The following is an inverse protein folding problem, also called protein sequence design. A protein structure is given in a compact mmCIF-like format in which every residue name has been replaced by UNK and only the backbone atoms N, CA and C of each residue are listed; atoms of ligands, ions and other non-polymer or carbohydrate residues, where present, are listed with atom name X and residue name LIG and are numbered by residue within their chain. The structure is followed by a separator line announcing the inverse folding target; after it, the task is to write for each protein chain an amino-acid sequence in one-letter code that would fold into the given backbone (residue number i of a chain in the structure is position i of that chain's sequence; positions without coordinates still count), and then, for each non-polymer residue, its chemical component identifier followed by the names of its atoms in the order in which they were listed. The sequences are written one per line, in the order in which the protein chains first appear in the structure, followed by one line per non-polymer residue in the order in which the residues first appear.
data_IF_026504738354
#
_entry.id   IF_026504738354
#
_cell.length_a   1.000
_cell.length_b   1.000
_cell.length_c   1.000
_cell.angle_alpha   90.00
_cell.angle_beta   90.00
_cell.angle_gamma   90.00
#
_symmetry.space_group_name_H-M   'P 1'
#
loop_
_entity.id
_entity.type
_entity.pdbx_description
1 polymer ?
#
# COMPACT_ATOMS: atom_id res chain seq x y z
N UNK A 1 5.53 17.08 2.44
CA UNK A 1 6.06 18.22 2.62
C UNK A 1 7.36 18.72 2.10
N UNK A 2 7.92 18.00 3.17
CA UNK A 2 9.83 18.09 2.54
C UNK A 2 10.34 18.09 1.30
N UNK A 3 9.71 16.96 0.75
CA UNK A 3 10.03 16.46 -0.53
C UNK A 3 9.08 17.49 -1.63
N UNK A 4 7.87 18.33 -1.60
CA UNK A 4 7.45 19.50 -2.38
C UNK A 4 8.42 20.24 -2.18
N UNK A 5 9.10 20.92 -0.71
CA UNK A 5 9.75 21.38 -0.55
C UNK A 5 11.06 21.31 -1.80
N UNK A 6 11.41 20.87 -1.33
CA UNK A 6 13.06 20.25 -2.35
C UNK A 6 12.64 20.21 -3.74
N UNK A 7 11.42 19.74 -4.15
CA UNK A 7 11.27 19.95 -5.81
C UNK A 7 11.04 21.38 -5.84
N UNK A 8 10.10 22.20 -5.65
CA UNK A 8 10.08 23.76 -5.59
C UNK A 8 11.03 24.58 -5.44
N UNK A 9 11.83 24.27 -4.16
CA UNK A 9 13.01 24.86 -4.01
C UNK A 9 14.01 24.66 -5.50
N UNK A 10 14.12 23.50 -6.15
CA UNK A 10 15.19 23.12 -7.34
C UNK A 10 14.59 23.88 -8.29
N UNK A 11 13.19 24.80 -8.35
CA UNK A 11 12.70 25.09 -9.51
C UNK A 11 13.72 26.43 -9.64
N UNK A 12 13.77 27.28 -8.97
CA UNK A 12 13.90 28.32 -8.23
C UNK A 12 15.32 28.82 -9.44
N UNK A 13 16.36 27.93 -9.04
CA UNK A 13 17.64 27.81 -9.90
C UNK A 13 17.51 27.45 -11.60
N UNK A 14 16.46 26.81 -11.80
CA UNK A 14 16.26 26.59 -13.18
C UNK A 14 15.46 27.99 -13.78
N UNK A 15 14.58 28.77 -13.17
CA UNK A 15 13.87 29.85 -13.47
C UNK A 15 15.09 31.09 -13.35
N UNK A 16 16.06 30.84 -12.59
CA UNK A 16 17.27 31.69 -12.77
C UNK A 16 18.11 31.99 -14.15
N UNK A 17 18.35 30.48 -14.62
CA UNK A 17 18.88 30.23 -15.67
C UNK A 17 18.33 30.80 -16.94
N UNK A 18 17.07 31.29 -17.03
CA UNK A 18 16.81 31.96 -18.18
C UNK A 18 16.84 33.78 -18.55
N UNK A 19 17.73 34.03 -19.26
CA UNK A 19 18.47 34.87 -19.44
C UNK A 19 18.01 36.52 -19.06
N UNK A 20 16.61 36.46 -18.78
CA UNK A 20 15.93 38.13 -18.64
C UNK A 20 15.45 37.74 -17.24
N UNK A 21 15.50 36.56 -16.17
CA UNK A 21 14.91 36.72 -14.71
C UNK A 21 15.86 37.66 -13.67
N UNK A 22 15.40 38.84 -13.31
CA UNK A 22 16.45 39.48 -12.23
C UNK A 22 16.44 38.70 -11.07
N UNK A 23 15.22 38.19 -10.30
CA UNK A 23 15.28 37.43 -8.87
C UNK A 23 13.65 36.65 -8.91
N UNK A 24 13.53 35.54 -8.37
CA UNK A 24 12.58 34.59 -8.11
C UNK A 24 12.77 34.09 -6.61
N UNK A 25 11.13 34.29 -6.35
CA UNK A 25 11.29 33.93 -4.98
C UNK A 25 9.81 33.36 -4.41
N UNK A 26 9.69 32.45 -3.57
CA UNK A 26 8.91 31.34 -3.20
C UNK A 26 8.18 31.98 -2.35
N UNK A 27 6.93 31.67 -1.81
CA UNK A 27 5.79 32.08 -0.92
C UNK A 27 4.87 31.46 -1.11
N UNK A 28 4.78 30.94 0.45
CA UNK A 28 3.63 29.89 0.72
C UNK A 28 2.25 30.38 1.72
N UNK A 29 1.24 30.22 0.92
CA UNK A 29 -0.39 30.31 1.56
C UNK A 29 -1.27 29.08 1.38
N UNK A 30 -0.91 29.15 2.84
CA UNK A 30 -1.60 27.87 3.67
C UNK A 30 -2.26 26.10 2.60
N UNK A 31 -2.54 26.36 1.49
CA UNK A 31 -2.95 25.17 0.26
C UNK A 31 -1.96 25.49 -0.75
N UNK A 32 -1.17 26.49 -1.18
CA UNK A 32 -0.54 26.73 -2.11
C UNK A 32 0.69 27.32 -2.10
N UNK A 33 1.26 27.24 -3.17
CA UNK A 33 2.83 27.91 -3.05
C UNK A 33 2.99 28.69 -4.37
N UNK A 34 3.13 29.78 -4.37
CA UNK A 34 3.38 31.13 -5.27
C UNK A 34 4.68 31.52 -5.16
N UNK A 35 5.30 31.16 -7.24
CA UNK A 35 6.44 31.48 -7.29
C UNK A 35 6.19 33.12 -8.17
N UNK A 36 6.62 34.43 -7.39
CA UNK A 36 6.99 35.65 -7.63
C UNK A 36 8.44 35.89 -8.48
N UNK A 37 8.21 36.15 -9.65
CA UNK A 37 9.36 36.36 -10.28
C UNK A 37 9.32 38.26 -10.89
N UNK A 38 10.58 38.76 -10.74
CA UNK A 38 10.96 39.62 -11.29
C UNK A 38 11.57 40.02 -12.71
N UNK A 39 11.03 40.21 -13.67
CA UNK A 39 12.03 40.52 -15.10
C UNK A 39 12.37 41.85 -15.31
N UNK A 40 13.59 42.72 -15.98
CA UNK A 40 14.07 43.45 -16.21
C UNK A 40 13.19 44.47 -17.69
N UNK A 41 12.12 43.71 -17.94
CA UNK A 41 11.56 43.74 -19.41
C UNK A 41 9.98 43.09 -19.78
N UNK A 42 9.45 43.68 -20.17
CA UNK A 42 7.90 43.00 -20.22
C UNK A 42 7.89 41.60 -20.83
N UNK A 43 7.94 40.56 -20.24
CA UNK A 43 8.01 39.03 -21.09
C UNK A 43 7.05 38.59 -22.25
N UNK A 44 6.60 38.64 -23.24
CA UNK A 44 5.67 38.44 -23.64
C UNK A 44 5.45 36.55 -23.55
N UNK A 45 4.79 36.38 -22.60
CA UNK A 45 4.77 35.03 -22.60
C UNK A 45 3.49 34.27 -23.19
N UNK A 46 3.27 34.48 -24.73
CA UNK A 46 2.50 33.79 -25.28
C UNK A 46 2.88 32.52 -25.78
N UNK A 47 3.65 31.74 -25.60
CA UNK A 47 4.80 30.55 -25.30
C UNK A 47 3.73 29.63 -23.62
N UNK A 48 3.19 29.00 -23.75
CA UNK A 48 2.99 28.41 -22.28
C UNK A 48 4.12 27.12 -22.04
N UNK A 49 4.40 27.75 -20.94
CA UNK A 49 5.36 27.19 -20.20
C UNK A 49 4.95 25.78 -20.02
N UNK A 50 5.55 24.66 -20.46
CA UNK A 50 4.90 23.39 -19.54
C UNK A 50 6.00 22.93 -18.76
N UNK A 51 5.82 22.94 -17.51
CA UNK A 51 6.64 22.47 -16.68
C UNK A 51 5.92 21.15 -15.70
N UNK A 52 7.02 19.88 -16.49
CA UNK A 52 6.11 18.12 -15.89
C UNK A 52 4.57 18.05 -16.53
N UNK A 53 4.34 18.79 -17.67
CA UNK A 53 2.99 18.11 -18.02
C UNK A 53 1.77 19.13 -17.41
N UNK A 54 2.06 19.84 -16.42
CA UNK A 54 0.62 20.80 -16.02
C UNK A 54 0.43 22.10 -16.65
N UNK A 55 -0.46 22.62 -16.58
CA UNK A 55 -1.17 23.58 -17.80
C UNK A 55 -1.17 25.08 -16.30
N UNK A 56 -1.02 26.49 -16.54
CA UNK A 56 -1.04 27.76 -16.00
C UNK A 56 -2.11 28.44 -16.45
N UNK A 57 -2.83 29.17 -15.78
CA UNK A 57 -3.84 30.49 -16.27
C UNK A 57 -2.78 31.61 -16.05
N UNK A 58 -2.63 32.46 -16.71
CA UNK A 58 -2.28 34.04 -16.36
C UNK A 58 -2.80 35.27 -16.16
N UNK A 59 -2.52 36.07 -15.45
CA UNK A 59 -2.98 37.14 -15.25
C UNK A 59 -1.93 38.41 -15.27
N UNK A 60 -1.86 39.27 -16.05
CA UNK A 60 -1.01 40.28 -16.44
C UNK A 60 -0.65 41.28 -16.00
N UNK A 61 -0.06 41.43 -14.59
CA UNK A 61 -0.24 43.10 -14.09
C UNK A 61 1.21 44.11 -14.30
N UNK A 62 1.23 44.72 -15.06
CA UNK A 62 1.71 45.76 -15.57
C UNK A 62 2.97 45.84 -14.13
N UNK A 63 4.72 45.24 -14.34
CA UNK A 63 5.67 45.16 -13.92
C UNK A 63 5.95 44.14 -12.78
N UNK A 64 4.68 43.24 -12.05
CA UNK A 64 5.24 42.03 -11.68
C UNK A 64 4.44 41.14 -12.13
N UNK A 65 4.73 39.81 -12.25
CA UNK A 65 4.50 38.87 -13.36
C UNK A 65 3.69 37.65 -11.92
N UNK A 66 2.68 38.00 -11.59
CA UNK A 66 2.68 36.61 -10.24
C UNK A 66 1.75 35.48 -11.14
N UNK A 67 2.50 34.65 -11.32
CA UNK A 67 2.06 32.81 -12.15
C UNK A 67 1.32 32.40 -11.15
N UNK A 68 0.29 32.15 -10.81
CA UNK A 68 -0.88 31.53 -10.11
C UNK A 68 -0.48 30.14 -10.68
N UNK A 69 0.09 29.58 -9.74
CA UNK A 69 0.10 27.97 -10.14
C UNK A 69 -1.00 27.39 -9.08
N UNK A 70 -2.02 27.40 -10.11
CA UNK A 70 -2.81 26.29 -9.34
C UNK A 70 -2.39 24.82 -9.32
N UNK A 71 -1.52 24.72 -8.46
CA UNK A 71 -1.16 22.74 -7.98
C UNK A 71 -2.90 22.50 -8.47
N UNK A 72 -3.39 21.45 -9.35
CA UNK A 72 -3.87 21.10 -9.57
C UNK A 72 -4.49 20.06 -8.59
N UNK A 73 -5.18 20.12 -7.34
CA UNK A 73 -5.17 19.78 -6.07
C UNK A 73 -4.45 18.45 -6.14
N UNK A 74 -3.33 18.62 -5.12
CA UNK A 74 -2.29 17.45 -4.69
C UNK A 74 -2.94 17.46 -3.52
N UNK A 75 -4.55 16.66 -3.87
CA UNK A 75 -5.06 16.11 -2.42
C UNK A 75 -4.32 14.97 -1.54
N UNK A 76 -3.67 15.59 -0.61
CA UNK A 76 -3.01 14.92 -0.01
C UNK A 76 -4.23 13.68 0.74
N UNK A 77 -4.13 12.41 0.53
CA UNK A 77 -5.37 11.98 0.83
C UNK A 77 -5.04 11.74 2.73
N UNK A 78 -5.69 12.52 3.28
CA UNK A 78 -5.43 12.75 4.95
C UNK A 78 -6.52 11.42 5.39
N UNK A 79 -6.13 10.23 5.26
CA UNK A 79 -6.57 9.03 6.08
C UNK A 79 -6.44 9.42 7.69
N UNK A 80 -7.35 9.31 8.39
CA UNK A 80 -7.40 9.39 9.42
C UNK A 80 -8.21 8.57 10.05
N UNK A 81 -9.41 8.10 9.61
CA UNK A 81 -10.10 6.34 9.99
C UNK A 81 -9.88 5.50 9.26
N UNK A 82 -9.62 4.48 9.67
CA UNK A 82 -9.06 2.84 9.44
C UNK A 82 -9.81 1.89 9.62
N UNK A 83 -10.78 1.47 8.78
CA UNK A 83 -11.65 0.23 9.15
C UNK A 83 -10.30 -0.58 9.36
N UNK A 84 -9.97 -2.16 9.75
CA UNK A 84 -9.56 -3.14 9.87
C UNK A 84 -10.52 -4.41 9.83
N UNK A 85 -10.81 -5.06 9.37
CA UNK A 85 -11.28 -6.51 8.80
C UNK A 85 -10.64 -7.53 9.26
N UNK A 86 -10.94 -8.22 9.99
CA UNK A 86 -10.12 -9.18 10.79
C UNK A 86 -9.06 -8.95 11.65
N UNK A 87 -9.31 -8.30 12.22
CA UNK A 87 -8.65 -7.23 13.05
C UNK A 87 -8.44 -7.80 14.86
N UNK A 88 -9.38 -8.75 14.59
CA UNK A 88 -9.29 -9.81 16.16
C UNK A 88 -8.58 -10.91 16.36
N UNK A 89 -7.77 -10.99 14.77
CA UNK A 89 -6.79 -12.15 14.27
C UNK A 89 -5.59 -12.40 15.07
N UNK A 90 -4.75 -12.71 14.48
CA UNK A 90 -2.92 -13.04 14.97
C UNK A 90 -2.47 -11.60 14.34
N UNK A 91 -1.96 -11.57 13.25
CA UNK A 91 -1.83 -10.61 12.57
C UNK A 91 -2.69 -9.22 13.41
N UNK A 92 -3.95 -9.40 13.40
CA UNK A 92 -4.74 -7.70 13.40
C UNK A 92 -4.17 -7.27 15.06
N UNK A 93 -3.30 -8.28 15.71
CA UNK A 93 -3.13 -7.56 17.17
C UNK A 93 -2.02 -6.31 17.05
N UNK A 94 -0.86 -6.92 16.30
CA UNK A 94 0.24 -5.84 15.53
C UNK A 94 -0.18 -5.16 15.09
N UNK A 95 -1.02 -5.06 14.01
CA UNK A 95 -1.65 -3.94 12.67
C UNK A 95 -2.71 -3.12 14.10
N UNK A 96 -3.01 -3.22 14.62
CA UNK A 96 -3.15 -2.53 15.75
C UNK A 96 -2.53 -1.77 16.79
N UNK A 97 -1.98 -2.52 17.28
CA UNK A 97 -0.34 -1.74 17.93
C UNK A 97 -0.11 -0.61 17.03
N UNK A 98 0.38 -0.98 15.82
CA UNK A 98 1.35 -0.42 15.09
C UNK A 98 0.39 1.02 14.56
N UNK A 99 -0.98 1.18 14.43
CA UNK A 99 -1.53 1.68 13.69
C UNK A 99 -2.58 2.97 15.20
N UNK A 100 -2.83 2.51 16.34
CA UNK A 100 -3.54 2.99 17.28
C UNK A 100 -3.54 4.50 17.52
N UNK A 101 -1.87 4.82 17.60
CA UNK A 101 -1.57 6.16 18.30
C UNK A 101 -1.32 7.48 16.80
N UNK A 102 -1.45 6.72 15.34
CA UNK A 102 -1.85 7.47 14.17
C UNK A 102 -3.09 8.11 13.06
N UNK A 103 -4.49 6.89 13.91
CA UNK A 103 -5.79 6.70 13.28
C UNK A 103 -6.15 6.88 14.08
N UNK A 104 -7.67 6.73 13.92
CA UNK A 104 -8.47 6.26 14.71
C UNK A 104 -9.86 5.17 13.91
N UNK A 105 -9.17 3.75 14.96
CA UNK A 105 -9.37 2.82 14.28
C UNK A 105 -11.02 2.34 14.81
N UNK A 106 -11.05 1.41 13.87
CA UNK A 106 -12.25 0.05 13.88
C UNK A 106 -12.00 -0.97 13.33
N UNK A 107 -12.64 -2.11 14.24
CA UNK A 107 -11.96 -3.47 14.12
C UNK A 107 -13.42 -4.15 13.75
N UNK A 108 -13.80 -4.55 12.28
CA UNK A 108 -14.64 -5.80 11.56
C UNK A 108 -13.90 -6.96 12.05
N UNK A 109 -15.30 -7.51 12.80
CA UNK A 109 -14.67 -8.94 12.88
C UNK A 109 -16.37 -9.81 13.74
N UNK A 110 -16.16 -11.31 13.67
CA UNK A 110 -17.09 -11.81 14.16
C UNK A 110 -16.91 -12.12 15.96
N UNK A 111 -15.75 -11.78 16.31
CA UNK A 111 -15.28 -11.80 17.67
C UNK A 111 -14.61 -10.54 18.01
N UNK A 112 -14.89 -9.68 19.24
CA UNK A 112 -14.13 -8.35 19.73
C UNK A 112 -12.48 -8.76 20.11
N UNK A 113 -11.89 -7.61 19.27
CA UNK A 113 -10.39 -8.02 19.53
C UNK A 113 -9.86 -7.55 21.08
N UNK A 114 -8.38 -8.15 21.12
CA UNK A 114 -7.87 -8.00 22.53
C UNK A 114 -7.36 -6.97 23.22
N UNK A 115 -7.77 -5.66 22.04
CA UNK A 115 -7.18 -4.52 22.46
C UNK A 115 -8.13 -3.55 22.85
N UNK A 116 -8.06 -3.08 23.95
CA UNK A 116 -8.72 -2.11 24.32
C UNK A 116 -8.65 -0.56 23.58
N UNK A 117 -9.72 0.43 23.72
CA UNK A 117 -9.61 1.76 23.11
C UNK A 117 -9.82 1.94 21.55
N UNK A 118 -10.20 0.57 20.77
CA UNK A 118 -10.93 0.46 19.45
C UNK A 118 -12.33 0.02 19.40
N UNK A 119 -12.54 0.70 18.47
CA UNK A 119 -14.07 0.99 18.29
C UNK A 119 -14.48 -0.53 17.22
N UNK A 120 -15.39 -1.39 17.90
CA UNK A 120 -15.53 -2.59 17.59
C UNK A 120 -17.01 -2.60 16.86
N UNK A 121 -16.69 -3.48 15.62
CA UNK A 121 -18.21 -3.36 14.90
C UNK A 121 -18.51 -4.98 14.43
N UNK A 122 -19.24 -5.57 15.17
CA UNK A 122 -19.40 -7.13 15.01
C UNK A 122 -20.21 -7.24 13.91
N UNK A 123 -19.86 -8.47 12.70
CA UNK A 123 -20.17 -8.37 11.47
C UNK A 123 -19.50 -9.87 10.80
N UNK A 124 -20.25 -9.93 9.82
CA UNK A 124 -19.62 -11.12 9.12
C UNK A 124 -19.37 -10.49 7.22
N UNK A 125 -18.03 -10.75 7.15
CA UNK A 125 -17.31 -10.63 5.78
C UNK A 125 -18.01 -11.04 4.71
N UNK A 126 -19.45 -11.92 4.80
CA UNK A 126 -19.51 -12.90 3.75
C UNK A 126 -21.24 -12.10 3.79
N UNK A 127 -21.44 -11.18 4.55
CA UNK A 127 -22.69 -10.11 4.30
C UNK A 127 -22.04 -8.84 3.86
N UNK A 128 -22.67 -8.25 2.60
CA UNK A 128 -22.48 -7.33 2.16
C UNK A 128 -22.76 -6.06 2.67
N UNK A 129 -23.78 -6.03 3.65
CA UNK A 129 -25.03 -5.01 4.14
C UNK A 129 -23.48 -4.78 5.03
N UNK A 130 -23.50 -5.23 6.03
CA UNK A 130 -22.97 -5.20 7.14
C UNK A 130 -21.06 -4.62 7.59
N UNK A 131 -20.83 -5.25 5.97
CA UNK A 131 -19.65 -4.52 5.90
C UNK A 131 -19.17 -3.29 4.75
N UNK A 132 -20.57 -2.95 4.33
CA UNK A 132 -20.91 -1.65 3.75
C UNK A 132 -21.12 -0.78 4.82
N UNK A 133 -22.27 -0.77 6.00
CA UNK A 133 -22.52 0.01 6.82
C UNK A 133 -21.08 0.34 7.58
N UNK A 134 -20.35 -0.60 7.96
CA UNK A 134 -18.86 -0.28 8.73
C UNK A 134 -17.86 0.56 7.83
N UNK A 135 -18.01 0.49 6.56
CA UNK A 135 -17.38 1.12 5.61
C UNK A 135 -17.60 2.55 6.00
N UNK A 136 -19.13 2.85 6.18
CA UNK A 136 -19.30 3.95 6.25
C UNK A 136 -18.39 5.25 7.28
N UNK A 137 -18.08 7.01 6.43
CA UNK A 137 -17.16 7.27 6.67
C UNK A 137 -15.46 7.23 7.10
N UNK A 138 -15.34 5.96 6.84
CA UNK A 138 -13.81 5.54 6.60
C UNK A 138 -13.38 6.24 5.61
N UNK A 139 -11.70 6.09 5.90
CA UNK A 139 -11.15 7.09 4.93
C UNK A 139 -10.15 5.82 4.32
N UNK A 140 -9.95 4.85 4.85
CA UNK A 140 -9.52 3.58 4.47
C UNK A 140 -9.83 2.23 5.33
N UNK A 141 -9.26 1.12 4.17
CA UNK A 141 -9.94 -0.22 5.06
C UNK A 141 -8.52 -1.48 4.57
N UNK A 142 -8.10 -1.82 6.13
CA UNK A 142 -6.98 -2.30 5.73
C UNK A 142 -7.81 -3.92 5.78
N UNK A 143 -7.93 -5.17 4.64
CA UNK A 143 -8.12 -6.32 4.75
C UNK A 143 -7.66 -7.56 5.09
N UNK A 144 -7.51 -7.79 6.36
CA UNK A 144 -6.66 -8.87 7.38
C UNK A 144 -7.12 -10.56 6.68
N UNK A 145 -8.72 -10.05 6.12
CA UNK A 145 -9.54 -11.13 6.79
C UNK A 145 -9.14 -12.77 5.62
N UNK A 146 -8.70 -13.73 6.56
CA UNK A 146 -8.20 -15.23 5.82
C UNK A 146 -8.30 -16.22 6.35
N UNK A 147 -8.91 -16.86 5.98
CA UNK A 147 -9.25 -18.30 6.26
C UNK A 147 -7.83 -19.47 5.94
N UNK A 148 -6.88 -19.60 6.98
CA UNK A 148 -5.33 -19.73 7.17
C UNK A 148 -5.79 -21.15 7.52
N UNK A 149 -6.16 -21.16 8.43
CA UNK A 149 -6.18 -22.06 9.55
C UNK A 149 -6.95 -23.56 9.27
N UNK A 150 -6.93 -24.96 9.68
CA UNK A 150 -7.45 -26.07 9.36
C UNK A 150 -8.35 -25.79 7.72
N UNK A 151 -7.70 -25.00 7.02
CA UNK A 151 -8.50 -24.87 5.53
C UNK A 151 -9.09 -25.85 4.65
N UNK A 152 -8.17 -26.81 5.18
CA UNK A 152 -8.36 -28.13 4.45
C UNK A 152 -10.18 -29.04 5.15
N UNK A 153 -10.21 -28.64 6.42
CA UNK A 153 -10.91 -29.15 7.30
C UNK A 153 -12.27 -28.40 7.41
N UNK A 154 -12.72 -27.09 6.86
CA UNK A 154 -13.51 -25.85 6.29
C UNK A 154 -14.30 -26.37 4.78
N UNK A 155 -15.55 -26.87 4.90
CA UNK A 155 -16.35 -26.54 3.75
C UNK A 155 -15.75 -25.90 3.01
N UNK A 156 -15.67 -26.07 1.30
CA UNK A 156 -15.09 -25.30 0.33
C UNK A 156 -16.07 -24.57 0.08
N UNK A 157 -17.53 -24.58 0.19
CA UNK A 157 -18.39 -23.26 0.42
C UNK A 157 -17.83 -22.16 1.25
N UNK A 158 -17.75 -22.53 2.52
CA UNK A 158 -17.09 -21.60 3.25
C UNK A 158 -16.11 -21.01 3.46
N UNK A 159 -15.00 -21.53 2.73
CA UNK A 159 -13.70 -21.13 2.24
C UNK A 159 -14.24 -19.95 1.31
N UNK A 160 -15.22 -20.64 -0.26
CA UNK A 160 -15.33 -19.70 -0.94
C UNK A 160 -16.05 -18.17 -0.86
N UNK A 161 -16.70 -17.93 0.25
CA UNK A 161 -17.81 -17.29 0.47
C UNK A 161 -16.87 -15.77 1.42
N UNK A 162 -15.91 -16.83 2.41
CA UNK A 162 -15.14 -16.01 3.17
C UNK A 162 -13.85 -15.25 2.11
N UNK A 163 -13.17 -16.10 1.25
CA UNK A 163 -12.15 -15.45 0.84
C UNK A 163 -12.46 -15.00 -0.37
N UNK A 164 -12.74 -15.18 -1.01
CA UNK A 164 -13.52 -14.59 -2.29
C UNK A 164 -15.04 -13.50 -2.52
N UNK A 165 -15.62 -13.98 -2.36
CA UNK A 165 -17.08 -13.61 -1.82
C UNK A 165 -16.92 -12.39 -0.73
N UNK A 166 -16.11 -12.74 0.18
CA UNK A 166 -15.83 -11.86 1.18
C UNK A 166 -15.03 -10.32 0.70
N UNK A 167 -14.07 -11.18 -0.12
CA UNK A 167 -12.71 -9.76 -0.84
C UNK A 167 -13.60 -8.96 -1.55
N UNK A 168 -14.16 -9.52 -2.05
CA UNK A 168 -15.54 -8.54 -3.10
C UNK A 168 -16.25 -7.88 -2.06
N UNK A 169 -17.13 -8.00 -1.57
CA UNK A 169 -18.17 -7.51 -0.68
C UNK A 169 -17.39 -6.21 -0.26
N UNK A 170 -15.55 -6.26 0.38
CA UNK A 170 -15.25 -5.09 0.73
C UNK A 170 -14.93 -4.33 0.13
N UNK A 171 -14.34 -5.01 -1.75
CA UNK A 171 -14.26 -3.93 -2.51
C UNK A 171 -15.32 -3.08 -3.19
N UNK A 172 -16.59 -3.93 -3.23
CA UNK A 172 -17.95 -3.29 -3.32
C UNK A 172 -17.79 -1.88 -2.09
N UNK A 173 -18.14 -2.16 -0.76
CA UNK A 173 -17.98 -1.39 0.21
C UNK A 173 -17.46 -0.30 0.29
N UNK A 174 -16.06 -0.45 -0.40
CA UNK A 174 -15.50 0.39 -0.34
C UNK A 174 -15.59 1.46 -1.36
N UNK A 175 -15.94 1.12 -2.42
CA UNK A 175 -16.91 1.97 -3.87
C UNK A 175 -17.60 2.51 -3.33
N UNK A 176 -19.06 1.70 -3.00
CA UNK A 176 -20.07 2.51 -2.61
C UNK A 176 -20.05 3.17 -1.31
N UNK A 177 -19.27 3.20 -0.15
CA UNK A 177 -19.18 4.08 0.91
C UNK A 177 -17.91 5.13 0.62
N UNK A 178 -17.64 5.34 -0.43
CA UNK A 178 -15.99 6.57 -1.26
C UNK A 178 -15.08 6.63 -0.22
N UNK A 179 -14.64 5.19 0.07
CA UNK A 179 -13.37 4.65 0.90
C UNK A 179 -12.57 5.49 0.07
N UNK A 180 -11.25 6.00 0.49
CA UNK A 180 -10.41 6.67 -0.67
C UNK A 180 -9.09 5.25 -0.51
N UNK A 181 -9.16 4.40 -0.28
CA UNK A 181 -7.92 3.25 -0.01
C UNK A 181 -8.28 1.99 0.84
N UNK A 182 -8.21 0.90 0.06
CA UNK A 182 -8.09 -0.30 0.36
C UNK A 182 -6.47 -0.64 0.40
N UNK A 183 -6.32 -1.47 1.49
CA UNK A 183 -4.96 -1.86 1.67
C UNK A 183 -5.68 -3.40 2.08
N UNK A 184 -4.86 -4.47 0.57
CA UNK A 184 -5.50 -5.76 0.68
C UNK A 184 -4.20 -6.44 0.71
N UNK A 185 -4.83 -7.24 2.17
CA UNK A 185 -3.31 -8.20 2.56
C UNK A 185 -4.05 -9.56 1.61
N UNK A 186 -2.57 -9.59 0.82
CA UNK A 186 -3.18 -10.87 -0.15
C UNK A 186 -2.11 -11.72 0.33
N UNK A 187 -0.85 -12.64 -0.25
CA UNK A 187 0.21 -13.80 0.23
C UNK A 187 1.34 -14.12 -0.90
N UNK A 188 2.31 -14.23 -0.82
CA UNK A 188 3.14 -14.61 -1.23
C UNK A 188 2.83 -15.50 -2.74
N UNK A 189 2.22 -16.41 -1.69
CA UNK A 189 1.80 -17.85 -2.99
C UNK A 189 0.51 -16.97 -4.10
N UNK A 190 -0.12 -16.01 -3.83
CA UNK A 190 -1.03 -15.32 -5.08
C UNK A 190 0.16 -14.92 -6.29
N UNK A 191 1.29 -15.17 -6.12
CA UNK A 191 1.74 -15.68 -7.97
C UNK A 191 1.48 -16.81 -8.17
N UNK A 192 1.20 -17.89 -7.37
CA UNK A 192 1.52 -19.46 -7.93
C UNK A 192 2.78 -19.59 -8.07
N UNK A 193 3.31 -20.29 -8.79
CA UNK A 193 4.72 -21.34 -9.04
C UNK A 193 5.27 -19.93 -9.83
N UNK A 194 6.28 -19.33 -9.35
CA UNK A 194 7.57 -18.26 -9.96
C UNK A 194 8.08 -19.28 -10.81
N UNK A 195 8.23 -18.94 -12.21
CA UNK A 195 9.16 -19.27 -13.06
C UNK A 195 10.99 -18.89 -12.77
N UNK A 196 11.34 -18.13 -12.08
CA UNK A 196 12.40 -17.55 -11.20
C UNK A 196 12.48 -17.22 -10.21
N UNK A 197 13.34 -17.29 -8.98
CA UNK A 197 13.64 -16.90 -8.23
C UNK A 197 14.89 -16.35 -7.74
N UNK A 198 14.94 -15.31 -6.86
CA UNK A 198 14.03 -14.68 -6.46
C UNK A 198 12.76 -13.83 -7.44
N UNK A 199 11.30 -13.69 -7.23
CA UNK A 199 10.57 -13.71 -8.01
C UNK A 199 10.29 -12.00 -7.48
N UNK A 200 9.89 -11.39 -8.62
CA UNK A 200 9.55 -10.17 -8.68
C UNK A 200 8.61 -10.15 -9.33
N UNK A 201 7.65 -8.84 -8.30
CA UNK A 201 5.93 -8.80 -8.60
C UNK A 201 6.15 -8.52 -10.01
N UNK A 202 5.40 -9.13 -10.76
CA UNK A 202 5.13 -9.42 -12.22
C UNK A 202 6.10 -9.97 -13.12
N UNK A 203 6.79 -10.71 -12.49
CA UNK A 203 7.62 -11.87 -13.31
C UNK A 203 6.85 -12.76 -13.49
N UNK A 204 7.09 -13.87 -14.66
CA UNK A 204 6.28 -14.72 -14.96
C UNK A 204 6.13 -15.92 -13.79
N UNK A 205 4.66 -15.95 -13.89
CA UNK A 205 4.26 -17.48 -12.70
C UNK A 205 3.49 -18.22 -13.19
N UNK A 206 2.97 -18.85 -12.34
CA UNK A 206 2.02 -19.63 -13.32
C UNK A 206 1.37 -20.82 -12.27
N UNK A 207 -0.11 -21.01 -12.30
CA UNK A 207 -0.73 -22.25 -11.77
C UNK A 207 -0.19 -23.63 -11.85
N UNK A 208 -0.05 -24.50 -10.39
CA UNK A 208 0.76 -25.68 -10.76
C UNK A 208 -0.57 -26.53 -9.69
N UNK A 209 -0.97 -28.09 -10.54
CA UNK A 209 -1.55 -28.86 -10.02
C UNK A 209 -1.34 -28.66 -8.28
N UNK A 210 -0.73 -28.60 -7.58
CA UNK A 210 -0.43 -28.75 -6.67
C UNK A 210 -0.83 -27.10 -5.53
N UNK A 211 -0.96 -26.10 -6.07
CA UNK A 211 -1.40 -24.60 -6.32
C UNK A 211 -3.14 -24.99 -5.26
N UNK A 212 -2.66 -24.57 -3.78
CA UNK A 212 -3.66 -25.06 -2.84
C UNK A 212 -4.98 -23.40 -3.47
N UNK A 213 -6.17 -24.10 -3.36
CA UNK A 213 -7.19 -22.99 -3.52
C UNK A 213 -7.46 -22.02 -2.90
N UNK A 214 -6.57 -21.60 -1.87
CA UNK A 214 -6.17 -20.51 -1.07
C UNK A 214 -5.05 -19.31 -1.89
N UNK A 215 -3.82 -19.85 -2.70
CA UNK A 215 -3.44 -19.01 -3.85
C UNK A 215 -4.12 -18.77 -4.61
N UNK A 216 -5.36 -19.54 -5.21
CA UNK A 216 -6.07 -19.22 -6.16
C UNK A 216 -6.45 -17.95 -5.47
N UNK A 217 -7.50 -18.08 -4.35
CA UNK A 217 -8.38 -17.19 -4.05
C UNK A 217 -7.56 -15.79 -3.52
N UNK A 218 -6.08 -15.95 -2.99
CA UNK A 218 -5.82 -14.89 -2.97
C UNK A 218 -5.13 -13.48 -4.35
N UNK A 219 -4.95 -14.34 -5.18
CA UNK A 219 -5.08 -14.05 -6.55
C UNK A 219 -6.09 -13.66 -7.10
N UNK A 220 -7.46 -14.33 -6.92
CA UNK A 220 -8.19 -13.79 -7.56
C UNK A 220 -9.07 -12.62 -6.46
N UNK A 221 -8.58 -11.96 -5.50
CA UNK A 221 -8.65 -11.25 -4.10
C UNK A 221 -7.77 -9.60 -4.97
N UNK A 222 -6.77 -10.10 -5.48
CA UNK A 222 -6.16 -8.99 -6.27
C UNK A 222 -6.87 -8.47 -7.58
N UNK A 223 -7.52 -9.51 -8.46
CA UNK A 223 -7.82 -9.48 -9.75
C UNK A 223 -9.47 -8.36 -9.24
N UNK A 224 -10.03 -8.74 -7.37
CA UNK A 224 -11.36 -8.20 -7.55
C UNK A 224 -10.67 -6.45 -7.24
N UNK A 225 -10.09 -6.66 -6.36
CA UNK A 225 -9.76 -4.83 -5.91
C UNK A 225 -9.08 -4.14 -6.95
N UNK A 226 -8.55 -4.88 -8.12
CA UNK A 226 -8.25 -4.03 -9.43
C UNK A 226 -8.74 -3.53 -10.42
N UNK A 227 -10.10 -4.11 -10.22
CA UNK A 227 -11.33 -4.03 -11.15
C UNK A 227 -12.24 -2.77 -10.70
N UNK A 228 -12.26 -2.85 -9.43
CA UNK A 228 -12.45 -1.64 -8.18
C UNK A 228 -11.72 -0.78 -8.91
N UNK A 229 -10.35 -0.24 -8.72
CA UNK A 229 -9.91 0.31 -8.72
C UNK A 229 -9.79 0.83 -10.22
N UNK A 230 -9.89 0.27 -11.38
CA UNK A 230 -9.87 0.42 -12.47
C UNK A 230 -11.73 1.32 -12.82
N UNK A 231 -12.41 0.35 -12.47
CA UNK A 231 -13.88 1.09 -12.28
C UNK A 231 -14.48 2.32 -11.63
N UNK A 232 -13.87 2.56 -10.53
CA UNK A 232 -14.21 3.47 -9.53
C UNK A 232 -12.84 4.69 -9.21
N UNK A 233 -11.84 4.14 -9.56
CA UNK A 233 -11.05 4.90 -8.98
C UNK A 233 -10.65 5.17 -7.93
N UNK A 234 -10.90 3.40 -6.98
CA UNK A 234 -10.26 3.61 -5.71
C UNK A 234 -9.06 2.61 -5.59
N UNK A 235 -8.74 3.65 -4.13
CA UNK A 235 -6.90 3.59 -3.97
C UNK A 235 -6.58 2.11 -4.08
N UNK A 236 -5.65 1.33 -4.18
CA UNK A 236 -5.71 -0.20 -4.30
C UNK A 236 -4.16 -0.67 -3.86
N UNK A 237 -3.99 -1.13 -2.68
CA UNK A 237 -2.56 -1.44 -2.58
C UNK A 237 -2.29 -2.76 -2.20
N UNK A 238 -1.92 -4.04 -2.49
CA UNK A 238 -1.80 -5.22 -2.22
C UNK A 238 -0.23 -5.06 -1.41
N UNK A 239 -0.76 -6.22 -0.33
CA UNK A 239 0.85 -6.48 0.18
C UNK A 239 0.72 -7.90 0.05
N UNK A 240 2.02 -8.34 0.16
CA UNK A 240 2.29 -9.97 -0.29
C UNK A 240 2.90 -10.77 0.90
N UNK A 241 2.51 -10.75 2.17
CA UNK A 241 3.37 -11.26 2.84
C UNK A 241 4.30 -12.72 2.79
N UNK A 242 5.27 -13.24 3.32
CA UNK A 242 5.68 -14.36 3.73
C UNK A 242 4.76 -15.00 4.49
N UNK A 243 5.63 -16.36 4.73
CA UNK A 243 5.05 -16.97 6.24
C UNK A 243 5.44 -16.18 7.35
N UNK A 244 4.16 -15.26 7.86
CA UNK A 244 4.20 -15.45 9.38
C UNK A 244 4.27 -15.57 10.52
N UNK A 245 5.65 -15.56 10.79
CA UNK A 245 6.74 -15.96 12.14
C UNK A 245 5.80 -16.25 13.37
N UNK A 246 5.65 -16.65 14.39
CA UNK A 246 5.61 -16.87 15.85
C UNK A 246 4.21 -17.00 16.15
N UNK A 247 3.30 -17.46 15.43
CA UNK A 247 2.06 -17.32 15.68
C UNK A 247 1.60 -18.83 16.54
N UNK A 248 2.76 -19.73 16.66
CA UNK A 248 2.56 -20.49 17.45
C UNK A 248 1.84 -22.23 16.85
N UNK A 249 1.26 -21.89 15.12
CA UNK A 249 1.09 -22.74 14.39
C UNK A 249 2.35 -23.03 13.40
N UNK A 250 2.50 -21.46 12.76
CA UNK A 250 3.27 -21.42 11.69
C UNK A 250 5.04 -21.32 12.37
N UNK A 251 5.63 -22.67 12.32
CA UNK A 251 6.52 -23.03 13.22
C UNK A 251 7.69 -21.29 12.66
N UNK A 252 8.23 -20.84 14.05
CA UNK A 252 9.51 -20.12 13.29
C UNK A 252 10.15 -20.61 12.30
N UNK A 253 10.94 -19.70 11.48
CA UNK A 253 11.72 -20.11 10.59
C UNK A 253 13.12 -20.95 10.97
N UNK A 254 13.00 -22.33 10.53
CA UNK A 254 14.20 -23.05 10.30
C UNK A 254 14.62 -23.40 9.07
N UNK A 255 15.98 -23.89 9.30
CA UNK A 255 17.30 -24.22 7.75
C UNK A 255 16.48 -25.50 7.39
N UNK A 256 16.07 -25.61 5.87
CA UNK A 256 15.54 -27.18 5.25
C UNK A 256 17.08 -27.74 5.53
N UNK A 257 16.80 -28.81 5.85
CA UNK A 257 17.82 -30.04 5.93
C UNK A 257 18.72 -29.99 4.45
N UNK A 258 17.67 -29.57 3.63
CA UNK A 258 18.74 -29.84 1.97
C UNK A 258 18.07 -28.46 1.35
N UNK A 259 18.81 -27.49 2.04
CA UNK A 259 17.95 -25.97 1.19
C UNK A 259 19.03 -25.64 -0.02
N UNK A 260 17.77 -25.95 -0.86
CA UNK A 260 18.03 -25.27 -1.68
C UNK A 260 18.02 -23.74 -1.92
N UNK A 261 19.14 -22.48 -2.48
CA UNK A 261 19.04 -21.39 -2.87
C UNK A 261 18.64 -20.77 -3.82
N UNK A 262 17.59 -19.64 -3.79
CA UNK A 262 16.97 -19.21 -2.54
C UNK A 262 15.48 -20.23 -2.22
N UNK A 263 15.37 -20.03 -0.87
CA UNK A 263 14.35 -20.97 0.12
C UNK A 263 13.77 -19.83 1.11
N UNK A 264 14.12 -18.58 1.66
CA UNK A 264 13.87 -17.80 2.56
C UNK A 264 12.36 -17.37 2.58
N UNK A 265 11.14 -17.40 3.16
CA UNK A 265 10.65 -17.23 2.72
C UNK A 265 9.14 -16.26 3.70
N UNK A 266 10.38 -16.00 5.08
CA UNK A 266 9.22 -15.95 6.28
C UNK A 266 8.97 -14.11 6.37
N UNK A 267 8.59 -13.84 7.13
CA UNK A 267 8.20 -12.46 7.59
C UNK A 267 8.10 -12.37 8.95
N UNK A 268 8.33 -11.22 10.05
CA UNK A 268 7.13 -10.53 10.96
C UNK A 268 6.30 -10.29 11.47
N UNK A 269 5.18 -10.74 11.81
CA UNK A 269 4.29 -9.72 12.05
C UNK A 269 4.02 -8.29 12.17
N UNK A 270 5.26 -8.03 13.10
CA UNK A 270 5.78 -6.42 13.24
C UNK A 270 5.97 -5.66 11.76
N UNK A 271 6.53 -6.45 10.83
CA UNK A 271 7.11 -6.06 9.62
C UNK A 271 6.35 -5.46 8.68
N UNK A 272 5.07 -6.80 8.93
CA UNK A 272 4.30 -6.72 7.78
C UNK A 272 2.95 -5.88 8.42
N UNK A 273 2.51 -5.28 9.86
CA UNK A 273 2.20 -3.99 10.31
C UNK A 273 2.61 -2.36 10.04
N UNK A 274 4.47 -3.06 10.04
CA UNK A 274 5.18 -1.60 9.72
C UNK A 274 4.51 -1.39 7.67
N UNK A 275 5.04 -2.34 6.88
CA UNK A 275 4.46 -2.58 5.79
C UNK A 275 2.93 -1.61 5.13
N UNK A 276 2.32 -2.08 6.38
CA UNK A 276 0.59 -1.69 6.27
C UNK A 276 0.63 -0.42 6.69
N UNK A 277 1.59 0.39 7.75
CA UNK A 277 1.59 1.83 8.24
C UNK A 277 2.06 2.61 7.11
N UNK A 278 3.35 1.93 5.97
CA UNK A 278 3.48 2.55 4.99
C UNK A 278 3.07 2.66 4.25
N UNK A 279 2.10 1.78 3.60
CA UNK A 279 1.18 1.41 2.31
C UNK A 279 0.10 2.84 2.62
N UNK A 280 -0.34 3.03 4.07
CA UNK A 280 -1.44 3.91 4.26
C UNK A 280 -1.07 5.46 3.81
N UNK A 281 0.43 5.31 4.13
CA UNK A 281 1.20 6.55 4.00
C UNK A 281 1.81 6.89 2.29
N UNK A 282 1.56 6.13 1.79
CA UNK A 282 2.13 6.07 0.34
C UNK A 282 1.45 7.22 -0.74
N UNK A 283 2.20 7.42 -1.37
CA UNK A 283 1.70 8.56 -2.29
C UNK A 283 1.30 7.09 -3.63
N UNK A 284 1.13 6.47 -3.28
CA UNK A 284 0.46 5.34 -4.53
C UNK A 284 -0.54 5.23 -4.64
N UNK A 285 -1.51 5.52 -5.99
CA UNK A 285 -2.31 4.84 -5.91
C UNK A 285 -2.80 3.43 -6.13
N UNK A 286 -2.52 2.56 -7.09
CA UNK A 286 -2.26 1.69 -7.07
C UNK A 286 -0.97 0.46 -6.96
N UNK A 287 -0.64 -0.56 -6.47
CA UNK A 287 0.72 -1.25 -6.38
C UNK A 287 0.55 -2.99 -5.60
N UNK A 288 1.31 -4.02 -6.16
CA UNK A 288 1.65 -4.88 -5.50
C UNK A 288 2.68 -5.05 -5.27
N UNK A 289 3.19 -5.37 -3.57
CA UNK A 289 4.35 -5.57 -3.00
C UNK A 289 4.37 -6.89 -2.36
N UNK A 290 5.90 -7.37 -2.48
CA UNK A 290 6.36 -8.83 -1.80
C UNK A 290 6.93 -8.03 0.36
N UNK A 291 6.57 -8.45 0.85
CA UNK A 291 6.57 -8.10 2.45
C UNK A 291 7.12 -9.47 3.05
N UNK A 292 8.89 -9.57 2.82
CA UNK A 292 9.31 -10.72 3.58
C UNK A 292 10.80 -9.93 4.00
N UNK A 293 11.44 -11.09 5.01
CA UNK A 293 12.72 -10.60 5.23
C UNK A 293 13.41 -10.35 4.36
N UNK A 294 14.56 -9.26 4.76
CA UNK A 294 16.11 -9.16 3.74
C UNK A 294 17.29 -9.99 4.09
N UNK A 295 16.76 -10.90 3.46
CA UNK A 295 17.82 -12.11 3.24
C UNK A 295 18.27 -11.77 1.89
N UNK A 296 19.32 -12.38 1.61
CA UNK A 296 20.01 -12.27 0.48
C UNK A 296 19.27 -14.25 -0.40
N UNK A 297 18.97 -14.98 0.76
CA UNK A 297 18.42 -16.57 0.54
C UNK A 297 17.07 -16.32 0.37
N UNK A 298 16.89 -15.10 -0.03
CA UNK A 298 15.24 -14.62 -0.05
C UNK A 298 14.39 -15.58 -1.57
N UNK A 299 13.10 -16.01 -1.32
CA UNK A 299 12.86 -16.79 -3.00
C UNK A 299 11.92 -15.28 -3.40
N UNK A 300 11.50 -14.33 -2.45
CA UNK A 300 10.69 -12.94 -3.34
C UNK A 300 11.61 -12.18 -2.92
N UNK A 301 11.87 -10.74 -4.14
CA UNK A 301 12.72 -9.29 -4.06
C UNK A 301 11.76 -8.72 -3.63
N UNK A 302 12.25 -7.83 -3.13
CA UNK A 302 11.52 -6.58 -2.11
C UNK A 302 12.16 -5.49 -2.39
N UNK A 303 12.87 -5.09 -3.56
CA UNK A 303 13.48 -4.13 -4.42
C UNK A 303 12.36 -2.75 -4.33
N UNK A 304 10.78 -3.66 -5.01
CA UNK A 304 10.11 -2.64 -4.94
C UNK A 304 9.56 -2.14 -4.25
N UNK A 305 9.31 -2.65 -3.26
CA UNK A 305 8.41 -2.30 -1.79
C UNK A 305 9.54 -1.69 -1.25
N UNK A 306 10.90 -1.74 -1.05
CA UNK A 306 11.64 -0.32 -0.30
C UNK A 306 11.59 0.79 -1.33
N UNK A 307 12.17 0.74 -2.51
CA UNK A 307 11.83 1.75 -3.34
C UNK A 307 10.37 2.92 -3.46
N UNK A 308 9.32 2.03 -3.38
CA UNK A 308 8.41 2.42 -3.54
C UNK A 308 7.50 3.48 -2.20
N UNK A 309 7.26 2.31 -1.55
CA UNK A 309 6.82 2.61 0.12
C UNK A 309 7.92 2.42 1.47
N UNK A 310 8.92 2.49 1.05
CA UNK A 310 9.95 2.37 1.98
C UNK A 310 9.94 1.72 3.09
N UNK A 311 9.50 0.25 2.72
CA UNK A 311 9.31 -0.74 3.63
C UNK A 311 11.34 -1.53 4.12
N UNK A 312 11.62 -1.48 5.07
CA UNK A 312 12.93 -1.75 5.87
C UNK A 312 12.73 -2.70 6.84
N UNK A 313 12.78 -4.36 6.55
CA UNK A 313 12.31 -5.22 7.41
C UNK A 313 13.34 -5.00 8.89
N UNK A 314 12.78 -5.53 9.76
CA UNK A 314 13.98 -5.04 11.33
C UNK A 314 13.98 -7.00 11.81
N UNK A 315 13.49 -7.57 11.50
CA UNK A 315 13.25 -9.14 11.63
C UNK A 315 13.82 -9.97 10.66
N UNK A 316 15.46 -10.58 10.34
CA UNK A 316 15.87 -10.91 9.05
C UNK A 316 16.34 -11.89 9.62
N UNK A 317 16.07 -12.52 11.03
CA UNK A 317 16.80 -13.98 11.52
C UNK A 317 18.03 -14.22 11.17
N UNK A 318 19.29 -13.63 11.29
CA UNK A 318 20.62 -13.90 10.70
C UNK A 318 21.58 -14.55 11.22
N UNK A 319 20.70 -15.42 12.29
CA UNK A 319 21.33 -16.80 12.78
C UNK A 319 20.76 -18.02 12.50
N UNK A 320 19.67 -18.21 11.26
CA UNK A 320 19.64 -18.89 10.46
C UNK A 320 20.55 -18.97 9.41
N UNK A 321 21.24 -20.13 8.81
CA UNK A 321 22.42 -20.02 8.04
C UNK A 321 21.46 -20.48 6.81
N UNK A 322 22.51 -19.32 5.85
CA UNK A 322 22.14 -19.43 3.80
C UNK A 322 22.42 -20.85 4.11
N UNK A 323 21.62 -21.78 3.17
CA UNK A 323 22.15 -22.74 2.73
C UNK A 323 22.81 -22.88 1.73
N UNK A 324 24.28 -23.69 1.56
CA UNK A 324 25.25 -23.65 0.22
C UNK A 324 24.55 -23.59 -0.92
N UNK A 325 25.24 -22.43 -1.73
CA UNK A 325 25.05 -22.21 -3.43
C UNK A 325 25.52 -23.86 -3.65
N UNK A 326 26.39 -24.84 -3.03
CA UNK A 326 26.76 -26.06 -4.15
C UNK A 326 25.65 -27.04 -4.33
N UNK A 327 24.84 -26.65 -5.65
CA UNK A 327 24.28 -27.80 -6.59
C UNK A 327 24.53 -27.27 -7.99
#
# INVERSE_FOLDING_TARGET
MLAVLLSINGMVPQLLSQPRLLSASLTFHQNSAVVIVRSACSINLDRRIRINGHKTKHALMRTNLVCDFELGGLIIMKIRKVLITGGSGYLGSFVLQQLQTQYELAVFDLIPPKMDGVTFISGDITQLEEIQNACEGQDAIVHLVALVRGRNDKPLALFTDVMVKGTWNVAEACATSKVQRLINISSIVACGQPDRVPYRVHDPSHFVSSDLYYALAKNLGEHICNAYHQAHGLSVIHLRPGVIAGDGLNPDPEAPKDAFHPWFNYVDPHDVAHAISLALKADINQGTYNVVADRIDSSFDITTTCNEIGYQPQYNWPEIKIGDDTL
#
